data_IF_567925085560
#
_entry.id   IF_567925085560
#
_cell.length_a   1.000
_cell.length_b   1.000
_cell.length_c   1.000
_cell.angle_alpha   90.00
_cell.angle_beta   90.00
_cell.angle_gamma   90.00
#
_symmetry.space_group_name_H-M   'P 1'
#
loop_
_entity.id
_entity.type
_entity.pdbx_description
1 polymer ?
#
# COMPACT_ATOMS: atom_id res chain seq x y z
N UNK A 1 -7.38 -17.61 -5.70
CA UNK A 1 -6.11 -18.35 -6.46
C UNK A 1 -5.52 -16.94 -6.75
N UNK A 2 -5.53 -16.39 -7.84
CA UNK A 2 -4.90 -15.04 -8.24
C UNK A 2 -4.67 -14.11 -7.44
N UNK A 3 -5.73 -13.37 -6.83
CA UNK A 3 -5.96 -12.07 -6.16
C UNK A 3 -5.19 -12.32 -4.37
N UNK A 4 -5.36 -13.63 -3.92
CA UNK A 4 -4.35 -13.69 -2.64
C UNK A 4 -2.94 -13.55 -3.24
N UNK A 5 -2.73 -14.34 -4.29
CA UNK A 5 -1.37 -14.28 -4.43
C UNK A 5 -0.49 -12.31 -4.31
N UNK A 6 -1.24 -12.08 -5.50
CA UNK A 6 -1.03 -10.23 -5.57
C UNK A 6 -1.22 -9.42 -4.04
N UNK A 7 -2.16 -10.44 -3.46
CA UNK A 7 -2.11 -9.27 -2.07
C UNK A 7 -1.09 -9.92 -1.21
N UNK A 8 -1.00 -10.76 -1.46
CA UNK A 8 -0.12 -11.62 -0.30
C UNK A 8 1.86 -10.73 -0.59
N UNK A 9 2.11 -10.83 -1.91
CA UNK A 9 3.07 -9.58 -2.47
C UNK A 9 2.87 -8.47 -2.53
N UNK A 10 2.13 -7.78 -2.36
CA UNK A 10 1.35 -6.14 -2.21
C UNK A 10 1.99 -5.90 -0.27
N UNK A 11 1.60 -7.01 0.66
CA UNK A 11 1.57 -7.36 1.90
C UNK A 11 3.51 -7.36 2.42
N UNK A 12 3.62 -7.99 1.00
CA UNK A 12 5.29 -8.46 1.59
C UNK A 12 5.72 -7.20 0.83
N UNK A 13 5.67 -6.29 -0.18
CA UNK A 13 6.27 -5.37 -0.44
C UNK A 13 5.87 -4.53 0.53
N UNK A 14 4.93 -4.15 0.94
CA UNK A 14 4.23 -2.81 2.28
C UNK A 14 5.59 -2.91 3.48
N UNK A 15 5.34 -4.46 4.08
CA UNK A 15 6.74 -4.58 5.08
C UNK A 15 7.88 -4.02 5.02
N UNK A 16 8.76 -3.69 3.54
CA UNK A 16 9.84 -3.02 2.89
C UNK A 16 9.26 -1.44 2.11
N UNK A 17 8.23 -1.32 2.91
CA UNK A 17 7.85 0.02 2.11
C UNK A 17 8.19 1.48 3.26
N UNK A 18 8.70 2.27 2.10
CA UNK A 18 9.75 3.30 2.23
C UNK A 18 8.95 4.50 1.79
N UNK A 19 8.11 5.08 3.19
CA UNK A 19 7.35 6.02 2.10
C UNK A 19 8.11 7.38 1.67
N UNK A 20 9.56 7.38 1.87
CA UNK A 20 10.08 8.84 1.25
C UNK A 20 10.75 7.73 -0.31
N UNK A 21 10.32 6.67 -0.72
CA UNK A 21 10.76 5.67 -2.12
C UNK A 21 9.88 4.92 -2.43
N UNK A 22 8.78 4.98 -2.48
CA UNK A 22 7.37 4.54 -3.08
C UNK A 22 7.95 3.86 -4.32
N UNK A 23 7.60 2.75 -4.52
CA UNK A 23 8.06 2.17 -5.73
C UNK A 23 7.06 1.60 -6.67
N UNK A 24 7.29 1.47 -7.94
CA UNK A 24 6.90 1.35 -8.88
C UNK A 24 5.81 0.19 -8.64
N UNK A 25 6.25 -0.95 -7.80
CA UNK A 25 5.88 -2.51 -7.60
C UNK A 25 4.14 -1.97 -7.37
N UNK A 26 4.09 -0.86 -6.69
CA UNK A 26 2.67 -0.60 -5.88
C UNK A 26 1.71 0.09 -7.36
N UNK A 27 2.13 0.12 -8.35
CA UNK A 27 1.16 0.57 -9.78
C UNK A 27 0.29 -0.27 -9.90
N UNK A 28 -0.65 0.00 -10.29
CA UNK A 28 -1.73 -1.03 -11.06
C UNK A 28 -1.16 -1.51 -12.56
N UNK A 29 -0.21 -0.81 -13.08
CA UNK A 29 0.34 -1.01 -14.24
C UNK A 29 1.19 -1.89 -14.32
N UNK A 30 2.35 -2.20 -12.84
CA UNK A 30 3.29 -3.22 -12.92
C UNK A 30 3.00 -4.52 -12.77
N UNK A 31 1.81 -4.47 -11.23
CA UNK A 31 1.33 -5.38 -10.75
C UNK A 31 0.31 -6.67 -12.07
N UNK A 32 -0.08 -5.56 -13.10
CA UNK A 32 -0.56 -6.20 -14.28
C UNK A 32 0.66 -6.99 -15.09
N UNK A 33 1.38 -6.38 -15.34
CA UNK A 33 2.81 -6.88 -15.76
C UNK A 33 3.38 -8.16 -15.39
N UNK A 34 3.65 -7.85 -14.16
CA UNK A 34 3.82 -8.92 -13.19
C UNK A 34 3.10 -10.37 -13.11
N UNK A 35 2.46 -10.12 -13.07
CA UNK A 35 1.25 -11.20 -12.79
C UNK A 35 0.30 -12.13 -14.11
N UNK A 36 0.94 -10.91 -15.37
CA UNK A 36 0.57 -11.61 -17.04
C UNK A 36 -1.15 -11.15 -16.60
N UNK A 37 -1.25 -10.35 -16.37
CA UNK A 37 -2.85 -9.88 -16.39
C UNK A 37 -3.57 -8.34 -17.38
N UNK A 38 -4.74 -8.13 -17.68
CA UNK A 38 -4.74 -7.10 -18.06
C UNK A 38 -5.30 -5.94 -16.99
N UNK A 39 -4.62 -4.96 -17.74
CA UNK A 39 -4.56 -3.44 -16.87
C UNK A 39 -5.72 -2.74 -16.33
N UNK A 40 -7.28 -3.56 -16.90
CA UNK A 40 -8.82 -3.18 -16.89
C UNK A 40 -8.70 -4.38 -15.77
N UNK A 41 -8.36 -5.81 -15.38
CA UNK A 41 -8.61 -6.83 -14.49
C UNK A 41 -7.89 -6.37 -13.19
N UNK A 42 -6.50 -5.97 -13.47
CA UNK A 42 -5.64 -5.22 -12.18
C UNK A 42 -6.42 -3.91 -11.34
N UNK A 43 -6.76 -3.09 -12.27
CA UNK A 43 -7.39 -1.67 -11.69
C UNK A 43 -8.56 -2.01 -11.16
N UNK A 44 -9.64 -3.07 -11.34
CA UNK A 44 -10.62 -3.33 -11.27
C UNK A 44 -10.24 -4.13 -9.88
N UNK A 45 -9.49 -5.24 -9.45
CA UNK A 45 -9.23 -6.32 -8.39
C UNK A 45 -8.69 -5.01 -7.50
N UNK A 46 -7.62 -3.78 -7.52
CA UNK A 46 -7.20 -3.03 -6.35
C UNK A 46 -8.55 -1.97 -6.50
N UNK A 47 -9.23 -1.95 -6.69
CA UNK A 47 -10.26 -0.94 -6.44
C UNK A 47 -11.22 -1.41 -5.17
N UNK A 48 -11.59 -3.17 -5.76
CA UNK A 48 -12.60 -3.68 -4.99
C UNK A 48 -11.44 -3.84 -3.39
N UNK A 49 -10.51 -3.88 -4.10
CA UNK A 49 -9.38 -4.26 -2.18
C UNK A 49 -9.63 -2.86 -1.47
N UNK A 50 -9.63 -1.88 -2.46
CA UNK A 50 -9.91 -0.40 -1.77
C UNK A 50 -10.94 -0.01 -1.14
N UNK A 51 -12.17 -0.48 -1.95
CA UNK A 51 -13.56 -0.97 -1.14
C UNK A 51 -14.11 -1.52 -0.26
N UNK A 52 -13.21 -2.56 -0.21
CA UNK A 52 -13.03 -3.58 1.27
C UNK A 52 -12.46 -2.75 1.82
N UNK A 53 -12.32 -1.84 2.40
CA UNK A 53 -11.02 -1.20 3.36
C UNK A 53 -9.25 -1.87 3.10
N UNK A 54 -9.52 -3.40 2.04
CA UNK A 54 -7.86 -3.72 2.49
C UNK A 54 -6.78 -3.14 1.86
N UNK A 55 -7.12 -2.04 1.07
CA UNK A 55 -5.60 -1.37 0.16
C UNK A 55 -6.24 -0.32 0.29
N UNK A 56 -5.12 0.35 0.52
CA UNK A 56 -5.70 2.36 0.44
C UNK A 56 -4.92 2.83 -1.05
N UNK A 57 -5.46 3.80 -1.63
CA UNK A 57 -5.26 4.15 -2.74
C UNK A 57 -4.40 5.84 -2.58
N UNK A 58 -3.36 5.83 -3.24
CA UNK A 58 -2.72 7.41 -3.07
C UNK A 58 -2.67 7.82 -4.35
N UNK A 59 -3.19 9.28 -4.75
CA UNK A 59 -3.24 9.82 -6.14
C UNK A 59 -2.15 10.67 -6.07
N UNK A 60 -1.31 10.09 -5.87
CA UNK A 60 -0.07 10.42 -6.90
C UNK A 60 0.54 10.46 -8.31
N UNK A 61 0.73 11.41 -8.78
CA UNK A 61 1.74 10.88 -10.00
C UNK A 61 2.68 10.42 -10.28
N UNK A 62 2.89 8.81 -10.47
CA UNK A 62 2.05 7.75 -10.40
C UNK A 62 1.01 7.43 -9.28
N UNK A 63 0.10 6.80 -9.50
CA UNK A 63 -1.12 6.74 -8.53
C UNK A 63 -1.03 5.12 -7.84
N UNK A 64 -0.47 5.04 -6.44
CA UNK A 64 0.22 3.90 -5.99
C UNK A 64 -0.89 3.39 -4.87
N UNK A 65 -0.91 1.95 -5.19
CA UNK A 65 -2.04 1.11 -3.64
C UNK A 65 -1.27 0.09 -2.98
N UNK A 66 -1.20 0.25 -1.28
CA UNK A 66 -0.80 -0.10 -0.49
C UNK A 66 -1.82 -0.44 0.20
N UNK A 67 -0.85 -1.90 1.33
CA UNK A 67 -1.90 -2.82 1.97
C UNK A 67 -2.18 -1.46 3.72
N UNK A 68 -3.03 -1.40 3.37
CA UNK A 68 -3.64 -0.69 4.96
C UNK A 68 -3.26 -1.67 6.11
N UNK A 69 -3.47 -2.94 5.97
CA UNK A 69 -3.63 -3.60 7.26
C UNK A 69 -2.13 -3.62 7.43
N UNK A 70 -1.17 -4.09 6.49
CA UNK A 70 0.25 -4.09 6.71
C UNK A 70 0.72 -3.00 7.77
N UNK A 71 0.75 -2.13 6.31
CA UNK A 71 1.03 -0.71 6.90
C UNK A 71 0.38 -0.04 8.46
N UNK A 72 -0.84 -0.47 8.55
CA UNK A 72 -1.37 -0.18 9.90
C UNK A 72 -1.16 -1.10 11.03
N UNK A 73 -0.26 -2.38 10.60
CA UNK A 73 0.00 -3.23 11.70
C UNK A 73 1.51 -2.72 12.18
N UNK A 74 2.42 -2.29 11.38
CA UNK A 74 3.30 -1.45 11.50
C UNK A 74 3.31 0.00 12.01
N UNK A 75 2.45 0.53 11.60
CA UNK A 75 2.87 1.90 11.70
C UNK A 75 1.68 2.87 12.60
N UNK A 76 0.06 2.93 11.87
CA UNK A 76 -0.97 3.27 12.77
C UNK A 76 -2.11 2.71 11.82
N UNK A 77 -3.32 3.14 12.53
CA UNK A 77 -4.72 2.82 12.19
C UNK A 77 -5.16 3.91 11.49
N UNK A 78 -4.72 3.65 9.80
CA UNK A 78 -5.49 4.28 8.68
C UNK A 78 -6.98 4.57 8.46
N UNK A 79 -7.10 5.74 9.18
CA UNK A 79 -9.07 5.79 9.13
C UNK A 79 -9.74 5.88 7.90
N UNK A 80 -8.60 6.41 6.75
CA UNK A 80 -9.26 6.85 5.17
C UNK A 80 -8.64 5.41 4.39
N UNK A 81 -9.18 4.94 3.31
CA UNK A 81 -8.69 4.59 2.40
C UNK A 81 -8.23 4.97 0.85
N UNK A 82 -8.33 6.65 1.25
CA UNK A 82 -7.89 7.34 -0.04
C UNK A 82 -7.29 8.31 0.33
N UNK A 83 -5.83 9.06 -0.25
CA UNK A 83 -4.91 9.84 0.14
C UNK A 83 -4.82 10.72 -0.63
N UNK A 84 -4.08 12.17 -1.27
CA UNK A 84 -4.05 13.21 -1.98
C UNK A 84 -2.63 12.60 -2.64
N UNK A 85 -1.52 12.50 -0.74
CA UNK A 85 0.20 12.04 -1.38
C UNK A 85 0.09 11.33 0.10
N UNK A 86 1.61 10.87 0.05
CA UNK A 86 2.35 9.70 0.90
C UNK A 86 2.42 10.69 1.80
N UNK A 87 2.85 12.23 2.01
CA UNK A 87 2.75 13.02 3.22
C UNK A 87 1.47 13.25 3.83
N UNK A 88 0.45 13.30 3.33
CA UNK A 88 -1.24 13.50 3.93
C UNK A 88 -1.67 11.81 4.81
N UNK A 89 -1.43 10.74 4.11
CA UNK A 89 -1.00 9.80 4.77
C UNK A 89 -0.32 9.61 5.93
N UNK A 90 0.81 10.05 5.41
CA UNK A 90 1.67 9.88 7.02
C UNK A 90 1.19 11.45 7.83
N UNK A 91 0.60 12.08 7.62
CA UNK A 91 0.15 13.38 8.66
C UNK A 91 -1.23 12.91 9.32
N UNK A 92 -2.18 12.14 8.61
CA UNK A 92 -2.98 11.87 8.95
C UNK A 92 -2.66 10.74 10.27
N UNK A 93 -1.56 9.59 10.27
CA UNK A 93 -1.34 9.19 11.13
C UNK A 93 -0.28 9.39 12.49
N UNK A 94 0.27 11.12 12.02
CA UNK A 94 1.39 11.44 12.90
C UNK A 94 0.81 12.17 13.63
N UNK A 95 -0.18 12.43 14.07
CA UNK A 95 -0.73 13.04 15.54
C UNK A 95 0.60 12.09 16.50
N UNK A 96 1.61 11.69 16.54
CA UNK A 96 1.78 11.01 17.22
C UNK A 96 3.12 10.11 16.74
N UNK A 97 4.47 11.38 16.86
CA UNK A 97 5.53 10.51 17.15
C UNK A 97 5.96 10.21 17.86
N UNK A 98 5.69 8.28 17.59
CA UNK A 98 6.11 7.20 18.28
C UNK A 98 7.61 6.78 17.69
N UNK A 99 8.42 7.09 18.17
CA UNK A 99 9.81 6.37 18.41
C UNK A 99 9.54 4.87 18.38
N UNK A 100 10.35 4.22 17.37
CA UNK A 100 10.61 2.78 17.08
C UNK A 100 11.70 3.27 16.59
N UNK A 101 12.85 3.36 17.11
CA UNK A 101 14.05 2.68 17.62
C UNK A 101 13.65 1.08 17.36
N UNK A 102 13.87 0.65 15.72
CA UNK A 102 14.30 -0.81 15.31
C UNK A 102 15.37 -0.88 16.43
N UNK A 103 15.42 -1.75 17.60
CA UNK A 103 16.43 -2.95 17.98
C UNK A 103 16.07 -4.07 16.73
N UNK A 104 17.56 -3.81 16.03
CA UNK A 104 17.38 -5.20 15.26
C UNK A 104 17.98 -6.43 16.51
N UNK A 105 17.77 -7.80 16.26
CA UNK A 105 18.11 -8.64 17.47
C UNK A 105 19.46 -8.99 16.56
N UNK A 106 20.74 -9.33 17.38
CA UNK A 106 21.75 -10.45 17.05
C UNK A 106 22.00 -10.66 18.67
#
# INVERSE_FOLDING_TARGET
>A
MRKDALLAFLMNQTDFFDPENVSEVFTARYLAQRFNMQRNTASHYLNQLVAQGVLCKINTRPVYFLHKQAFSQQFFTLSRNEYASVAELLAHGGTGVARRTITFPC
#
